data_IF_508011068098
#
_entry.id   IF_508011068098
#
_cell.length_a   1.000
_cell.length_b   1.000
_cell.length_c   1.000
_cell.angle_alpha   90.00
_cell.angle_beta   90.00
_cell.angle_gamma   90.00
#
_symmetry.space_group_name_H-M   'P 1'
#
loop_
_entity.id
_entity.type
_entity.pdbx_description
1 polymer ?
#
# COMPACT_ATOMS: atom_id res chain seq x y z
N UNK A 1 2.69 25.44 38.45
CA UNK A 1 1.14 24.32 38.03
C UNK A 1 1.80 23.98 36.82
N UNK A 2 1.82 23.83 36.01
CA UNK A 2 2.01 22.54 34.74
C UNK A 2 2.97 21.81 35.03
N UNK A 3 4.37 22.25 36.20
CA UNK A 3 5.21 20.97 36.55
C UNK A 3 4.85 20.73 37.47
N UNK A 4 3.76 20.89 37.84
CA UNK A 4 3.06 20.30 39.39
C UNK A 4 2.08 19.15 38.47
N UNK A 5 1.10 19.53 38.19
CA UNK A 5 0.47 18.26 37.24
C UNK A 5 1.01 17.50 36.72
N UNK A 6 2.45 17.67 35.89
CA UNK A 6 3.08 16.51 35.72
C UNK A 6 3.65 15.69 35.89
N UNK A 7 4.38 15.99 37.47
CA UNK A 7 4.66 15.49 38.42
C UNK A 7 3.68 14.33 39.59
N UNK A 8 2.49 15.34 39.39
CA UNK A 8 1.10 14.30 39.81
C UNK A 8 0.53 13.12 38.74
N UNK A 9 0.62 13.96 37.88
CA UNK A 9 0.40 12.88 36.56
C UNK A 9 1.12 11.22 36.33
N UNK A 10 2.72 11.61 36.61
CA UNK A 10 3.59 10.40 36.94
C UNK A 10 3.43 9.47 38.22
N UNK A 11 3.18 10.20 38.83
CA UNK A 11 2.84 9.58 40.35
C UNK A 11 1.78 8.48 40.01
N UNK A 12 0.51 9.29 39.86
CA UNK A 12 -0.28 8.71 39.91
C UNK A 12 -0.16 7.40 38.66
N UNK A 13 0.27 7.42 37.54
CA UNK A 13 0.59 5.96 36.87
C UNK A 13 1.59 5.35 37.48
N UNK A 14 2.91 5.51 37.90
CA UNK A 14 2.99 4.39 38.62
C UNK A 14 2.33 3.54 39.33
N UNK A 15 1.32 4.42 40.25
CA UNK A 15 0.87 4.15 41.07
C UNK A 15 -0.08 2.72 40.64
N UNK A 16 -0.61 3.06 39.90
CA UNK A 16 -1.78 2.32 38.61
C UNK A 16 -1.12 1.55 37.89
N UNK A 17 -0.42 0.64 38.01
CA UNK A 17 0.36 -0.07 36.80
C UNK A 17 -0.03 -0.87 35.64
N UNK A 18 -1.48 -1.59 36.19
CA UNK A 18 -2.22 -2.42 34.95
C UNK A 18 -3.41 -1.48 34.28
N UNK A 19 -3.92 -0.15 35.03
CA UNK A 19 -4.61 0.62 33.91
C UNK A 19 -3.72 1.13 32.95
N UNK A 20 -2.38 1.45 33.42
CA UNK A 20 -1.20 2.01 32.81
C UNK A 20 -0.70 1.42 31.86
N UNK A 21 -0.93 0.50 31.76
CA UNK A 21 -0.33 -0.55 30.64
C UNK A 21 -1.46 -0.92 29.51
N UNK A 22 -2.34 -0.93 30.34
CA UNK A 22 -3.57 -1.78 29.27
C UNK A 22 -4.00 -0.31 28.28
N UNK A 23 -3.78 1.17 28.45
CA UNK A 23 -4.06 2.44 27.87
C UNK A 23 -2.72 2.99 27.04
N UNK A 24 -1.31 2.56 27.54
CA UNK A 24 -0.22 2.72 26.44
C UNK A 24 -0.32 1.33 25.37
N UNK A 25 -0.98 -0.07 26.17
CA UNK A 25 -0.52 -0.86 24.55
C UNK A 25 -1.94 -0.37 23.82
N UNK A 26 -3.22 -0.14 23.97
CA UNK A 26 -3.75 0.06 23.49
C UNK A 26 -3.87 1.82 22.54
N UNK A 27 -2.89 2.34 22.86
CA UNK A 27 -2.60 3.30 21.67
C UNK A 27 -1.41 3.30 21.11
N UNK A 28 -0.24 2.61 21.57
CA UNK A 28 0.78 2.19 20.89
C UNK A 28 0.23 1.24 20.09
N UNK A 29 -0.76 0.18 20.20
CA UNK A 29 -0.87 -0.47 19.19
C UNK A 29 -1.47 0.15 18.09
N UNK A 30 -2.68 0.70 18.22
CA UNK A 30 -3.49 1.03 17.17
C UNK A 30 -2.36 2.46 16.14
N UNK A 31 -1.43 3.19 16.71
CA UNK A 31 -0.50 3.81 16.08
C UNK A 31 0.50 2.95 15.14
N UNK A 32 1.26 2.03 15.57
CA UNK A 32 1.42 0.96 15.22
C UNK A 32 1.03 0.21 13.99
N UNK A 33 -0.16 -0.09 13.96
CA UNK A 33 -1.48 -1.20 13.11
C UNK A 33 -1.28 0.12 11.99
N UNK A 34 -1.79 1.82 12.21
CA UNK A 34 -2.07 2.52 11.35
C UNK A 34 -0.52 3.47 10.72
N UNK A 35 0.54 3.34 11.13
CA UNK A 35 1.49 3.49 10.65
C UNK A 35 2.20 2.47 9.95
N UNK A 36 2.26 1.07 10.14
CA UNK A 36 2.51 0.10 9.34
C UNK A 36 1.69 -0.29 7.97
N UNK A 37 -0.23 0.15 8.11
CA UNK A 37 -0.70 0.12 7.13
C UNK A 37 -0.31 1.36 6.16
N UNK A 38 -0.70 2.47 6.44
CA UNK A 38 -0.02 3.36 5.54
C UNK A 38 1.04 3.41 5.18
N UNK A 39 2.33 2.99 5.91
CA UNK A 39 3.75 2.46 4.96
C UNK A 39 3.62 1.60 4.10
N UNK A 40 2.57 0.43 3.90
CA UNK A 40 2.28 -0.47 3.28
C UNK A 40 1.90 0.40 1.77
N UNK A 41 0.44 1.12 2.07
CA UNK A 41 0.05 1.52 1.32
C UNK A 41 0.66 3.20 0.61
N UNK A 42 1.30 3.62 1.02
CA UNK A 42 2.20 4.63 0.51
C UNK A 42 3.17 3.99 -0.25
N UNK A 43 3.45 2.61 -0.21
CA UNK A 43 4.62 2.08 -0.87
C UNK A 43 3.96 1.63 -2.19
N UNK A 44 2.85 0.86 -1.83
CA UNK A 44 2.24 0.30 -3.02
C UNK A 44 1.45 1.27 -4.25
N UNK A 45 0.92 2.56 -3.49
CA UNK A 45 -0.02 3.36 -4.42
C UNK A 45 0.50 4.75 -4.68
N UNK A 46 1.77 5.00 -4.01
CA UNK A 46 2.48 6.71 -3.74
C UNK A 46 2.98 6.79 -4.96
N UNK A 47 3.18 7.70 -5.77
CA UNK A 47 4.25 8.11 -7.15
C UNK A 47 5.55 8.36 -6.29
N UNK A 48 6.40 7.07 -6.65
CA UNK A 48 7.73 7.11 -6.20
C UNK A 48 8.91 6.36 -7.51
N UNK A 49 9.76 6.45 -7.48
CA UNK A 49 10.62 6.00 -8.72
C UNK A 49 10.13 4.54 -8.90
N UNK A 50 10.20 3.55 -9.64
CA UNK A 50 9.97 3.63 -11.22
C UNK A 50 8.64 4.29 -11.60
N UNK A 51 7.41 4.38 -10.54
CA UNK A 51 5.92 4.30 -11.32
C UNK A 51 6.02 5.99 -10.98
N UNK A 52 6.70 7.25 -11.14
CA UNK A 52 6.92 8.69 -10.80
C UNK A 52 5.57 9.53 -11.37
N UNK A 53 4.48 8.70 -12.15
CA UNK A 53 3.76 9.14 -13.29
C UNK A 53 2.36 7.95 -12.57
N UNK A 54 2.43 7.68 -11.71
CA UNK A 54 0.78 6.95 -11.74
C UNK A 54 -0.22 7.04 -11.55
N UNK A 55 -0.42 8.95 -10.97
CA UNK A 55 -1.16 9.49 -11.08
C UNK A 55 -2.07 9.90 -12.64
N UNK A 56 -1.85 9.58 -13.08
CA UNK A 56 -1.29 10.08 -14.79
C UNK A 56 -1.52 8.82 -15.77
N UNK A 57 -0.95 7.55 -15.12
CA UNK A 57 -1.23 5.91 -15.56
C UNK A 57 -2.21 5.48 -15.57
N UNK A 58 -3.04 4.68 -16.73
CA UNK A 58 -4.00 3.77 -16.97
C UNK A 58 -3.76 2.27 -17.09
N UNK A 59 -3.85 1.39 -16.51
CA UNK A 59 -3.51 0.41 -16.64
C UNK A 59 -4.64 -1.15 -17.16
N UNK A 60 -4.45 -2.02 -17.56
CA UNK A 60 -5.76 -2.58 -17.64
C UNK A 60 -5.03 -4.03 -17.26
N UNK A 61 -5.85 -3.84 -16.35
CA UNK A 61 -5.42 -5.42 -15.27
C UNK A 61 -6.50 -6.85 -15.60
N UNK A 62 -7.55 -6.76 -16.17
CA UNK A 62 -7.92 -7.87 -16.25
C UNK A 62 -8.86 -7.59 -17.67
N UNK A 63 -9.29 -8.67 -18.33
CA UNK A 63 -9.75 -9.13 -19.52
C UNK A 63 -10.75 -10.60 -19.17
N UNK A 64 -12.12 -10.42 -19.87
CA UNK A 64 -13.10 -10.97 -20.12
C UNK A 64 -13.55 -11.42 -21.17
N UNK A 65 -13.30 -12.47 -21.35
CA UNK A 65 -14.68 -13.33 -22.82
C UNK A 65 -15.83 -14.23 -22.10
N UNK A 66 -16.40 -13.75 -22.78
CA UNK A 66 -18.01 -14.10 -22.51
C UNK A 66 -18.45 -15.15 -23.79
N UNK A 67 -19.04 -16.43 -23.56
CA UNK A 67 -19.54 -17.33 -24.21
C UNK A 67 -20.70 -18.36 -24.03
N UNK A 68 -21.54 -18.70 -24.93
CA UNK A 68 -22.88 -19.58 -23.96
C UNK A 68 -22.69 -20.15 -22.96
N UNK A 69 -23.05 -20.09 -21.94
CA UNK A 69 -22.60 -20.45 -20.77
C UNK A 69 -21.23 -20.62 -20.13
N UNK A 70 -20.25 -20.48 -20.54
CA UNK A 70 -19.21 -20.29 -20.39
C UNK A 70 -18.11 -18.83 -20.20
N UNK A 71 -17.80 -18.34 -19.35
CA UNK A 71 -16.87 -17.09 -19.01
C UNK A 71 -15.65 -17.38 -17.95
N UNK A 72 -14.26 -17.17 -19.06
CA UNK A 72 -13.19 -16.63 -19.06
C UNK A 72 -12.81 -15.39 -18.52
N UNK A 73 -11.36 -15.19 -17.42
CA UNK A 73 -11.34 -13.56 -17.55
C UNK A 73 -9.91 -14.29 -16.80
N UNK A 74 -9.02 -13.55 -17.36
CA UNK A 74 -7.80 -13.55 -17.16
C UNK A 74 -6.86 -12.19 -17.34
N UNK A 75 -5.83 -11.79 -16.94
CA UNK A 75 -5.04 -10.69 -17.54
C UNK A 75 -4.89 -10.36 -19.24
N UNK A 76 -5.12 -9.39 -19.70
CA UNK A 76 -5.41 -8.94 -20.68
C UNK A 76 -4.02 -9.98 -21.76
N UNK A 77 -4.42 -10.44 -23.21
CA UNK A 77 -3.53 -10.73 -24.40
C UNK A 77 -3.03 -9.37 -24.79
N UNK A 78 -2.13 -10.37 -25.96
CA UNK A 78 -1.46 -9.32 -26.36
C UNK A 78 -2.20 -8.74 -27.88
N UNK A 79 -3.29 -9.79 -28.18
CA UNK A 79 -3.80 -9.51 -29.60
C UNK A 79 -5.09 -7.98 -28.93
N UNK A 80 -5.68 -8.28 -28.02
CA UNK A 80 -6.70 -7.26 -27.39
C UNK A 80 -5.67 -5.83 -26.88
N UNK A 81 -4.75 -5.99 -26.51
CA UNK A 81 -3.91 -4.68 -26.09
C UNK A 81 -3.58 -4.05 -27.74
N UNK A 82 -3.29 -4.61 -28.88
CA UNK A 82 -2.46 -4.18 -30.32
C UNK A 82 -3.74 -3.50 -30.97
N UNK A 83 -4.77 -4.56 -30.83
CA UNK A 83 -6.02 -4.29 -31.72
C UNK A 83 -6.82 -3.52 -31.31
N UNK A 84 -7.09 -2.92 -30.29
CA UNK A 84 -8.11 -2.15 -29.32
C UNK A 84 -7.48 -0.95 -28.32
N UNK A 85 -6.04 -1.05 -28.34
CA UNK A 85 -5.58 -0.09 -27.27
C UNK A 85 -4.44 0.06 -27.51
N UNK A 86 -3.85 0.12 -28.89
CA UNK A 86 -2.41 0.50 -29.65
C UNK A 86 -3.27 2.54 -29.91
N UNK A 87 -2.46 3.20 -30.05
CA UNK A 87 -2.53 4.61 -30.38
C UNK A 87 -4.21 5.15 -30.08
N UNK A 88 -4.35 5.36 -28.89
CA UNK A 88 -5.67 5.76 -28.47
C UNK A 88 -5.30 7.33 -28.33
N UNK A 89 -6.13 8.36 -28.41
CA UNK A 89 -5.61 9.63 -28.84
C UNK A 89 -5.55 10.25 -27.12
N UNK A 90 -4.80 10.83 -26.42
CA UNK A 90 -4.16 11.53 -25.70
C UNK A 90 -3.44 10.67 -24.55
N UNK A 91 -2.86 9.00 -25.00
CA UNK A 91 -1.64 8.63 -24.62
C UNK A 91 -0.53 8.93 -25.19
N UNK A 92 0.57 9.74 -24.43
CA UNK A 92 1.78 10.01 -24.48
C UNK A 92 3.05 8.62 -24.93
N UNK A 93 2.86 7.77 -23.83
CA UNK A 93 3.66 6.70 -23.95
C UNK A 93 2.57 5.08 -23.59
N UNK A 94 2.94 4.27 -24.04
CA UNK A 94 2.13 3.00 -24.02
C UNK A 94 3.50 1.96 -24.17
N UNK A 95 3.52 0.88 -22.83
CA UNK A 95 4.01 -0.26 -22.57
C UNK A 95 3.22 -1.38 -22.54
N UNK A 96 4.12 -2.08 -22.71
CA UNK A 96 3.72 -3.71 -22.69
C UNK A 96 4.28 -4.92 -21.90
N UNK A 97 3.91 -5.43 -20.92
CA UNK A 97 5.19 -6.16 -19.82
C UNK A 97 4.09 -7.23 -19.47
N UNK A 98 4.71 -8.44 -19.56
CA UNK A 98 4.23 -10.16 -19.14
C UNK A 98 4.17 -9.81 -17.08
N UNK A 99 3.18 -10.70 -17.17
CA UNK A 99 3.40 -10.56 -15.70
C UNK A 99 4.93 -11.60 -14.84
N UNK A 100 5.02 -11.48 -13.74
CA UNK A 100 6.34 -12.64 -13.76
C UNK A 100 6.42 -13.49 -13.72
N UNK A 101 7.13 -14.42 -14.27
CA UNK A 101 7.58 -15.90 -14.73
C UNK A 101 8.38 -16.17 -13.60
N UNK A 102 8.13 -17.54 -12.45
CA UNK A 102 9.12 -17.48 -11.91
C UNK A 102 10.43 -18.82 -12.93
N UNK A 103 11.72 -18.32 -12.93
CA UNK A 103 12.29 -18.96 -13.51
C UNK A 103 13.68 -19.97 -12.69
N UNK A 104 14.06 -20.74 -13.14
CA UNK A 104 14.94 -20.91 -12.54
C UNK A 104 16.27 -21.19 -13.05
N UNK A 105 17.83 -20.67 -12.89
CA UNK A 105 19.05 -20.76 -13.08
C UNK A 105 20.14 -21.65 -12.41
N UNK A 106 21.03 -22.16 -13.24
CA UNK A 106 22.16 -23.06 -12.00
C UNK A 106 23.53 -22.55 -12.65
N UNK A 107 23.79 -22.06 -11.22
CA UNK A 107 25.19 -20.98 -11.51
C UNK A 107 26.25 -21.99 -10.59
N UNK A 108 26.92 -22.75 -11.06
CA UNK A 108 28.48 -23.19 -9.98
C UNK A 108 27.44 -24.42 -9.48
N UNK A 109 26.25 -25.07 -10.02
CA UNK A 109 25.96 -26.09 -8.81
C UNK A 109 24.53 -25.42 -8.07
N UNK A 110 24.53 -24.08 -7.80
CA UNK A 110 23.65 -23.67 -7.24
C UNK A 110 22.35 -23.04 -7.57
N UNK A 111 21.41 -23.83 -7.60
CA UNK A 111 19.81 -23.06 -8.06
C UNK A 111 19.51 -21.88 -7.76
N UNK A 112 19.53 -20.99 -8.57
CA UNK A 112 18.73 -19.47 -8.35
C UNK A 112 17.77 -19.40 -9.02
N UNK A 113 16.33 -19.21 -8.07
CA UNK A 113 15.16 -18.58 -8.62
C UNK A 113 15.40 -17.32 -8.88
N UNK A 114 14.51 -16.78 -10.21
CA UNK A 114 14.46 -15.30 -10.17
C UNK A 114 13.60 -15.12 -10.76
N UNK A 115 12.92 -14.23 -10.88
CA UNK A 115 11.37 -13.40 -11.73
C UNK A 115 12.00 -12.71 -12.86
N UNK A 116 11.29 -13.71 -13.91
CA UNK A 116 11.55 -12.83 -15.28
C UNK A 116 10.38 -11.88 -16.08
N UNK A 117 10.20 -10.84 -16.26
CA UNK A 117 9.32 -10.35 -17.10
C UNK A 117 9.88 -10.22 -18.27
N UNK A 118 8.78 -10.14 -19.66
CA UNK A 118 9.21 -10.07 -20.86
C UNK A 118 8.62 -8.30 -20.82
N UNK A 119 9.12 -7.29 -21.58
CA UNK A 119 8.71 -5.84 -22.06
C UNK A 119 9.06 -5.34 -23.28
N UNK A 120 8.12 -4.39 -23.75
CA UNK A 120 8.82 -3.39 -24.98
C UNK A 120 9.56 -2.77 -24.58
N UNK A 121 10.54 -2.24 -25.42
CA UNK A 121 11.24 -0.95 -25.54
C UNK A 121 11.11 0.09 -24.59
N UNK A 122 9.79 0.77 -24.97
CA UNK A 122 9.13 1.62 -24.22
C UNK A 122 8.69 1.66 -22.26
N UNK A 123 8.51 0.41 -22.10
CA UNK A 123 8.58 -0.09 -20.66
C UNK A 123 9.51 1.37 -20.04
N UNK A 124 11.01 1.47 -20.43
CA UNK A 124 12.38 2.58 -19.82
C UNK A 124 11.93 3.71 -19.65
N UNK A 125 11.17 4.09 -20.53
CA UNK A 125 10.41 5.35 -20.94
C UNK A 125 9.47 5.83 -20.35
N UNK A 126 8.42 5.02 -19.89
CA UNK A 126 7.22 4.74 -19.10
C UNK A 126 7.47 4.87 -17.64
N UNK A 127 8.41 3.65 -17.29
CA UNK A 127 9.31 3.93 -15.84
C UNK A 127 10.36 4.02 -15.55
N UNK A 128 10.71 5.20 -14.68
CA UNK A 128 11.58 5.97 -14.33
C UNK A 128 12.61 5.22 -13.28
N UNK A 129 13.31 4.22 -14.09
CA UNK A 129 14.33 3.16 -13.73
C UNK A 129 14.99 3.83 -13.40
N UNK A 130 16.41 3.79 -12.24
CA UNK A 130 17.70 4.59 -11.78
C UNK A 130 18.60 3.30 -12.45
N UNK A 131 19.38 3.29 -13.05
CA UNK A 131 20.56 2.22 -13.48
C UNK A 131 22.19 2.78 -12.97
N UNK A 132 22.37 1.34 -12.69
CA UNK A 132 23.55 1.62 -11.51
C UNK A 132 24.61 1.01 -13.01
N UNK A 133 24.43 0.31 -13.87
CA UNK A 133 25.60 -0.11 -14.91
C UNK A 133 24.87 -0.05 -16.32
N UNK A 134 25.51 0.00 -17.50
CA UNK A 134 24.70 0.26 -18.70
C UNK A 134 23.39 0.81 -18.95
N UNK A 135 22.36 0.52 -19.77
CA UNK A 135 21.23 1.28 -19.86
C UNK A 135 19.99 0.50 -20.56
N UNK A 136 19.02 0.97 -20.81
CA UNK A 136 17.85 0.18 -21.47
C UNK A 136 18.23 -0.82 -22.22
N UNK A 137 17.57 -1.62 -23.14
CA UNK A 137 17.56 -2.47 -24.23
C UNK A 137 16.28 -1.66 -25.15
N UNK A 138 17.20 -1.12 -26.71
CA UNK A 138 16.50 0.01 -27.54
C UNK A 138 15.61 -0.55 -28.09
N UNK A 139 14.34 -0.26 -28.43
CA UNK A 139 13.43 -0.62 -29.70
C UNK A 139 13.79 -1.38 -30.54
N UNK A 140 14.77 -1.84 -31.59
CA UNK A 140 15.55 -2.38 -32.20
C UNK A 140 16.09 -3.61 -31.67
N UNK A 141 16.66 -3.34 -30.60
CA UNK A 141 16.86 -4.73 -30.01
C UNK A 141 15.74 -5.67 -29.42
N UNK A 142 14.35 -5.00 -29.22
CA UNK A 142 13.31 -5.97 -29.06
C UNK A 142 12.60 -6.39 -30.82
N UNK A 143 12.67 -5.62 -31.60
CA UNK A 143 11.99 -6.34 -33.09
C UNK A 143 13.08 -7.18 -33.72
N UNK A 144 14.67 -6.81 -33.65
CA UNK A 144 15.67 -8.26 -33.81
C UNK A 144 15.47 -9.33 -32.82
N UNK A 145 14.45 -9.42 -31.58
CA UNK A 145 14.50 -10.82 -30.95
C UNK A 145 15.59 -10.69 -29.97
N UNK A 146 16.54 -9.78 -29.49
CA UNK A 146 18.00 -9.88 -29.31
C UNK A 146 18.41 -10.46 -27.78
N UNK A 147 18.74 -11.77 -27.51
CA UNK A 147 18.95 -11.92 -26.55
C UNK A 147 19.75 -11.22 -25.41
N UNK A 148 19.23 -10.22 -24.75
CA UNK A 148 19.70 -9.10 -23.99
C UNK A 148 18.59 -9.09 -23.00
N UNK A 149 18.93 -8.68 -21.73
CA UNK A 149 18.43 -8.71 -20.12
C UNK A 149 18.87 -7.35 -19.66
N UNK A 150 18.17 -6.74 -18.81
CA UNK A 150 18.49 -5.66 -17.47
C UNK A 150 17.97 -6.65 -16.44
N UNK A 151 19.24 -6.72 -15.27
CA UNK A 151 18.59 -6.92 -14.32
C UNK A 151 19.20 -6.24 -12.92
N UNK A 152 18.01 -6.94 -11.82
CA UNK A 152 18.22 -6.00 -10.82
C UNK A 152 19.68 -5.67 -10.16
N UNK A 153 20.12 -4.85 -9.03
CA UNK A 153 21.31 -5.39 -8.01
C UNK A 153 21.21 -6.66 -7.41
N UNK A 154 20.29 -6.69 -6.47
CA UNK A 154 20.49 -8.17 -5.86
C UNK A 154 20.52 -9.19 -6.65
N UNK A 155 20.19 -9.10 -8.20
CA UNK A 155 20.57 -10.34 -8.90
C UNK A 155 21.85 -10.06 -9.37
N UNK A 156 22.24 -9.40 -9.51
CA UNK A 156 23.77 -8.96 -9.74
C UNK A 156 24.79 -9.18 -8.79
N UNK A 157 24.30 -8.47 -7.66
CA UNK A 157 25.04 -9.40 -6.26
C UNK A 157 25.01 -11.14 -6.51
N UNK A 158 23.75 -12.07 -6.53
CA UNK A 158 24.02 -12.90 -6.47
C UNK A 158 24.37 -13.62 -7.60
N UNK A 159 24.57 -13.48 -9.24
CA UNK A 159 25.18 -14.18 -10.58
C UNK A 159 26.61 -13.48 -10.74
N UNK A 160 26.85 -12.59 -10.31
CA UNK A 160 28.27 -11.96 -10.64
C UNK A 160 28.68 -11.76 -9.25
N UNK A 161 28.19 -11.81 -8.10
CA UNK A 161 29.45 -11.76 -6.66
C UNK A 161 29.53 -10.14 -6.60
N UNK A 162 28.66 -9.03 -7.08
CA UNK A 162 29.09 -8.03 -7.13
C UNK A 162 30.54 -7.07 -7.81
N UNK A 163 30.32 -7.97 -8.77
CA UNK A 163 31.27 -7.81 -9.91
C UNK A 163 30.24 -7.01 -11.03
N UNK A 164 31.20 -6.25 -12.06
CA UNK A 164 30.52 -5.34 -13.13
C UNK A 164 29.72 -6.44 -14.22
N UNK A 165 28.34 -6.25 -13.88
CA UNK A 165 27.22 -7.53 -14.69
C UNK A 165 27.30 -6.90 -15.96
N UNK A 166 27.78 -5.86 -16.68
CA UNK A 166 27.40 -5.30 -18.18
C UNK A 166 28.02 -6.52 -18.96
N UNK A 167 27.95 -6.82 -20.25
CA UNK A 167 28.52 -7.88 -21.14
C UNK A 167 28.46 -8.95 -20.80
N UNK A 168 28.44 -9.30 -19.21
CA UNK A 168 28.37 -11.13 -18.81
C UNK A 168 27.05 -11.24 -19.98
N UNK A 169 26.93 -12.87 -19.57
CA UNK A 169 25.89 -13.91 -19.74
C UNK A 169 25.12 -14.49 -18.06
N UNK A 170 23.66 -14.62 -18.65
CA UNK A 170 22.86 -15.24 -17.46
C UNK A 170 21.84 -15.88 -18.17
N UNK A 171 22.16 -17.25 -17.74
CA UNK A 171 20.96 -18.06 -17.63
C UNK A 171 19.68 -18.03 -17.22
N UNK A 172 18.67 -18.08 -18.36
CA UNK A 172 17.31 -17.75 -17.71
C UNK A 172 16.01 -18.40 -18.40
N UNK A 173 15.14 -19.44 -17.80
CA UNK A 173 14.14 -19.97 -18.92
C UNK A 173 15.25 -21.02 -19.94
N UNK A 174 16.06 -21.43 -19.29
CA UNK A 174 17.03 -22.41 -20.37
C UNK A 174 17.37 -21.37 -22.07
N UNK A 175 17.27 -19.84 -21.84
CA UNK A 175 18.18 -19.12 -22.48
C UNK A 175 18.93 -18.23 -22.23
N UNK A 176 20.24 -18.30 -22.86
CA UNK A 176 21.42 -17.25 -22.48
C UNK A 176 21.11 -16.36 -23.24
N UNK A 177 21.21 -15.28 -22.15
CA UNK A 177 21.00 -13.41 -21.95
C UNK A 177 22.11 -13.14 -21.50
N UNK A 178 22.64 -11.63 -22.69
CA UNK A 178 23.29 -10.94 -22.42
C UNK A 178 22.96 -9.77 -21.80
N UNK A 179 23.72 -9.41 -20.45
CA UNK A 179 23.52 -8.58 -19.55
C UNK A 179 24.21 -7.20 -20.22
N UNK A 180 22.81 -6.20 -20.73
CA UNK A 180 22.95 -4.47 -20.79
C UNK A 180 22.96 -3.58 -20.07
N UNK A 181 22.62 -3.78 -19.14
CA UNK A 181 22.38 -2.66 -17.47
C UNK A 181 21.34 -3.52 -16.23
N UNK A 182 22.08 -2.59 -15.45
CA UNK A 182 21.53 -2.95 -14.02
C UNK A 182 20.85 -2.17 -13.10
N UNK A 183 19.73 -1.86 -12.78
CA UNK A 183 18.58 -0.94 -12.61
C UNK A 183 18.86 -1.36 -10.56
N UNK A 184 18.78 -0.02 -9.53
CA UNK A 184 18.09 -0.26 -8.58
C UNK A 184 17.09 -1.40 -8.11
N UNK A 185 17.14 -2.04 -7.11
CA UNK A 185 15.80 -3.03 -6.56
C UNK A 185 14.80 -2.14 -6.57
N UNK A 186 13.71 -2.59 -7.42
CA UNK A 186 12.00 -2.21 -6.92
C UNK A 186 11.19 -3.61 -6.13
N UNK A 187 10.88 -2.88 -5.61
CA UNK A 187 10.00 -3.63 -4.36
C UNK A 187 8.93 -4.49 -5.05
N UNK A 188 9.04 -5.80 -4.72
CA UNK A 188 7.81 -6.81 -5.28
C UNK A 188 6.36 -6.32 -5.49
N UNK A 189 6.15 -5.13 -4.67
CA UNK A 189 4.55 -4.41 -4.75
C UNK A 189 4.16 -3.78 -5.74
N UNK A 190 5.03 -3.34 -6.42
CA UNK A 190 5.31 -2.61 -7.55
C UNK A 190 4.91 -3.13 -8.87
N UNK A 191 3.81 -3.10 -9.86
CA UNK A 191 3.53 -3.68 -11.35
C UNK A 191 5.12 -3.56 -11.91
N UNK A 192 6.40 -2.61 -12.22
CA UNK A 192 7.19 -3.00 -13.02
C UNK A 192 8.35 -3.80 -12.47
N UNK A 193 8.34 -4.26 -10.90
CA UNK A 193 9.30 -4.78 -10.49
C UNK A 193 9.23 -6.54 -10.90
N UNK A 194 11.06 -6.66 -11.04
CA UNK A 194 11.33 -8.09 -11.29
C UNK A 194 12.84 -8.29 -11.16
N UNK A 195 13.68 -9.45 -11.41
CA UNK A 195 14.76 -9.94 -11.26
C UNK A 195 15.15 -9.90 -12.62
N UNK A 196 14.75 -10.02 -13.16
CA UNK A 196 15.19 -9.63 -14.94
C UNK A 196 14.16 -9.41 -15.79
N UNK A 197 14.59 -8.84 -16.76
CA UNK A 197 13.72 -8.14 -17.67
C UNK A 197 14.21 -8.41 -19.24
N UNK A 198 13.83 -8.75 -20.26
CA UNK A 198 14.21 -9.41 -21.18
C UNK A 198 13.14 -8.45 -22.35
N UNK A 199 13.33 -8.43 -23.96
CA UNK A 199 12.80 -8.25 -24.51
C UNK A 199 11.49 -8.85 -25.06
N UNK A 200 10.13 -8.12 -25.00
CA UNK A 200 8.96 -9.15 -25.45
C UNK A 200 9.25 -10.30 -26.52
N UNK A 201 9.74 -10.53 -27.08
CA UNK A 201 9.99 -10.88 -28.76
C UNK A 201 10.96 -12.17 -28.22
N UNK A 202 11.77 -11.95 -27.40
CA UNK A 202 12.57 -13.12 -26.85
C UNK A 202 11.90 -14.31 -25.82
N UNK A 203 10.53 -14.29 -25.92
CA UNK A 203 9.67 -15.13 -25.51
C UNK A 203 9.93 -16.31 -26.40
N UNK A 204 9.89 -17.74 -26.08
CA UNK A 204 10.16 -19.42 -26.95
C UNK A 204 9.17 -19.61 -27.61
N UNK A 205 7.41 -19.53 -26.86
CA UNK A 205 6.34 -19.25 -27.55
C UNK A 205 6.05 -18.87 -28.11
N UNK A 206 5.57 -18.27 -29.44
CA UNK A 206 5.18 -16.70 -30.21
C UNK A 206 3.43 -16.83 -30.08
N UNK A 207 2.65 -18.05 -29.54
CA UNK A 207 1.32 -18.06 -29.78
C UNK A 207 0.58 -16.98 -28.83
N UNK A 208 1.36 -16.20 -27.88
CA UNK A 208 0.63 -15.25 -26.76
C UNK A 208 0.53 -13.80 -27.61
N UNK A 209 0.67 -13.68 -29.20
CA UNK A 209 1.11 -12.76 -29.88
C UNK A 209 -0.86 -12.52 -30.37
N UNK A 210 -1.78 -14.15 -30.75
CA UNK A 210 -2.58 -13.93 -30.80
C UNK A 210 -3.77 -14.29 -29.78
N UNK A 211 -3.32 -14.02 -28.59
CA UNK A 211 -4.03 -13.98 -27.54
C UNK A 211 -5.30 -13.14 -27.14
N UNK A 212 -6.27 -13.00 -26.97
CA UNK A 212 -6.83 -11.75 -26.55
C UNK A 212 -7.09 -11.81 -24.92
N UNK A 213 -6.86 -13.06 -24.43
CA UNK A 213 -6.57 -13.23 -22.44
C UNK A 213 -5.45 -14.15 -22.63
N UNK A 214 -4.45 -13.66 -21.37
CA UNK A 214 -2.92 -13.87 -21.67
C UNK A 214 -2.40 -13.81 -20.44
N UNK A 215 -1.22 -13.07 -20.11
CA UNK A 215 -0.33 -12.65 -19.03
C UNK A 215 0.21 -11.36 -19.25
N UNK A 216 -0.77 -10.68 -19.91
CA UNK A 216 0.31 -9.22 -19.85
C UNK A 216 -0.16 -7.55 -19.15
N UNK A 217 0.50 -6.80 -18.64
CA UNK A 217 0.11 -5.95 -17.71
C UNK A 217 0.36 -4.54 -18.56
N UNK A 218 -0.38 -3.65 -20.04
CA UNK A 218 -0.01 -3.13 -20.11
C UNK A 218 -0.51 -1.59 -19.09
N UNK A 219 0.66 -0.36 -19.50
CA UNK A 219 0.64 0.67 -18.97
C UNK A 219 0.33 1.59 -19.72
N UNK A 220 -0.69 2.98 -19.58
CA UNK A 220 -0.77 4.17 -20.48
C UNK A 220 -0.50 4.99 -19.53
N UNK A 221 0.52 5.72 -20.42
CA UNK A 221 0.75 7.33 -19.64
C UNK A 221 0.18 8.18 -20.60
N UNK A 222 -0.54 8.92 -19.75
CA UNK A 222 -1.76 10.28 -20.52
C UNK A 222 -0.68 11.09 -20.49
N UNK A 223 -1.12 12.15 -21.75
CA UNK A 223 -0.79 13.48 -21.83
C UNK A 223 -1.65 14.80 -20.65
N UNK A 224 -0.53 15.09 -20.55
CA UNK A 224 -0.49 16.08 -19.42
C UNK A 224 -2.02 16.69 -19.11
N UNK A 225 -2.85 17.17 -19.97
CA UNK A 225 -3.83 17.71 -20.04
C UNK A 225 -5.16 16.89 -20.81
N UNK A 226 -4.62 15.71 -20.76
CA UNK A 226 -5.96 14.40 -21.53
C UNK A 226 -6.82 13.84 -19.99
N UNK A 227 -8.30 13.59 -20.43
CA UNK A 227 -9.02 13.13 -19.33
C UNK A 227 -8.73 11.89 -19.09
N UNK A 228 -8.77 11.01 -18.28
CA UNK A 228 -8.79 10.05 -18.20
C UNK A 228 -10.30 9.00 -19.22
N UNK A 229 -11.45 9.92 -18.48
CA UNK A 229 -12.51 9.09 -19.04
C UNK A 229 -12.92 9.75 -20.67
N UNK A 230 -12.36 10.63 -20.98
CA UNK A 230 -11.76 10.64 -22.80
C UNK A 230 -11.32 9.45 -23.68
N UNK A 231 -10.19 8.88 -23.03
CA UNK A 231 -9.44 7.57 -23.43
C UNK A 231 -10.27 6.63 -23.00
N UNK A 232 -10.56 6.16 -21.99
CA UNK A 232 -12.28 5.25 -21.55
C UNK A 232 -12.99 5.03 -22.60
N UNK A 233 -13.83 5.92 -22.64
CA UNK A 233 -14.73 5.93 -23.42
C UNK A 233 -14.17 5.66 -25.10
N UNK A 234 -13.35 6.10 -25.80
CA UNK A 234 -12.48 5.67 -26.67
C UNK A 234 -12.07 4.41 -27.03
N UNK A 235 -11.44 3.73 -25.61
CA UNK A 235 -10.98 2.27 -25.72
C UNK A 235 -12.36 1.50 -25.45
N UNK A 236 -13.36 1.95 -24.78
CA UNK A 236 -14.68 1.21 -24.73
C UNK A 236 -15.65 1.10 -26.29
N UNK A 237 -15.26 2.24 -26.85
CA UNK A 237 -15.92 2.70 -28.54
C UNK A 237 -15.24 1.53 -29.31
N UNK A 238 -13.79 1.41 -29.30
CA UNK A 238 -13.18 0.58 -29.86
C UNK A 238 -12.78 -0.90 -29.70
N UNK A 239 -13.64 -1.37 -28.63
CA UNK A 239 -13.86 -2.62 -28.42
C UNK A 239 -14.87 -3.00 -28.68
N UNK A 240 -16.09 -2.00 -28.31
CA UNK A 240 -17.93 -2.74 -29.29
C UNK A 240 -17.65 -3.12 -30.62
N UNK A 241 -16.27 -2.75 -31.43
CA UNK A 241 -16.06 -3.31 -32.51
C UNK A 241 -15.40 -4.55 -32.94
N UNK A 242 -14.97 -5.27 -31.58
CA UNK A 242 -14.24 -7.01 -31.15
C UNK A 242 -15.92 -7.92 -31.77
N UNK A 243 -15.09 -8.75 -32.98
CA UNK A 243 -15.77 -9.38 -33.32
C UNK A 243 -14.98 -11.20 -32.88
N UNK A 244 -15.89 -11.68 -32.49
CA UNK A 244 -14.87 -13.18 -31.63
C UNK A 244 -14.50 -14.11 -33.43
N UNK A 245 -13.31 -14.22 -33.10
CA UNK A 245 -12.89 -15.33 -34.39
C UNK A 245 -13.25 -16.73 -33.66
N UNK A 246 -13.94 -16.70 -32.88
CA UNK A 246 -14.10 -18.44 -31.90
C UNK A 246 -15.44 -18.14 -31.71
N UNK A 247 -15.87 -18.94 -32.54
CA UNK A 247 -17.64 -19.25 -32.22
C UNK A 247 -18.07 -19.32 -30.83
N UNK A 248 -17.46 -20.18 -30.02
CA UNK A 248 -17.79 -20.42 -28.77
C UNK A 248 -17.65 -18.93 -27.69
N UNK A 249 -16.99 -17.82 -28.41
CA UNK A 249 -16.89 -16.67 -27.64
C UNK A 249 -17.91 -15.79 -28.28
N UNK A 250 -18.62 -14.46 -27.68
CA UNK A 250 -19.81 -13.59 -28.19
C UNK A 250 -18.67 -12.36 -28.11
N UNK A 251 -18.54 -11.87 -26.96
CA UNK A 251 -18.53 -10.96 -26.02
C UNK A 251 -16.99 -10.83 -26.02
N UNK A 252 -15.84 -9.55 -25.67
CA UNK A 252 -14.56 -9.32 -25.12
C UNK A 252 -15.09 -7.72 -24.29
N UNK A 253 -14.54 -7.76 -22.95
CA UNK A 253 -14.73 -6.91 -21.86
C UNK A 253 -13.69 -6.70 -21.12
N UNK A 254 -13.16 -5.52 -21.18
CA UNK A 254 -11.66 -4.95 -20.35
C UNK A 254 -12.02 -3.42 -20.31
N UNK A 255 -11.63 -2.64 -19.23
CA UNK A 255 -11.24 -1.60 -18.75
C UNK A 255 -9.92 -0.82 -18.84
N UNK A 256 -9.86 0.28 -19.26
CA UNK A 256 -8.63 1.14 -18.68
C UNK A 256 -8.92 1.76 -17.18
N UNK A 257 -8.12 1.41 -16.30
CA UNK A 257 -8.67 1.81 -14.67
C UNK A 257 -7.43 2.84 -14.32
N UNK A 258 -7.70 3.18 -13.48
CA UNK A 258 -5.94 3.32 -12.80
C UNK A 258 -5.70 2.58 -11.31
N UNK A 259 -4.58 2.56 -11.05
CA UNK A 259 -3.70 1.28 -10.15
C UNK A 259 -4.94 1.16 -8.97
N UNK A 260 -5.07 1.61 -8.44
CA UNK A 260 -5.88 1.96 -7.26
C UNK A 260 -7.46 1.60 -7.54
N UNK A 261 -8.56 1.61 -8.40
CA UNK A 261 -9.29 0.74 -9.09
C UNK A 261 -9.54 -0.40 -9.30
N UNK A 262 -8.07 -1.06 -9.91
CA UNK A 262 -7.75 -2.44 -10.66
C UNK A 262 -7.46 -2.79 -8.96
N UNK A 263 -7.24 -1.99 -8.05
CA UNK A 263 -7.21 -3.38 -6.76
C UNK A 263 -7.96 -3.15 -6.25
N UNK A 264 -9.13 -2.34 -6.29
CA UNK A 264 -10.77 -2.37 -5.41
C UNK A 264 -10.98 -3.72 -6.57
N UNK A 265 -10.59 -4.04 -8.00
CA UNK A 265 -11.64 -5.12 -9.03
C UNK A 265 -11.16 -6.28 -7.90
N UNK A 266 -9.92 -6.53 -7.82
CA UNK A 266 -9.15 -7.45 -7.53
C UNK A 266 -9.37 -8.05 -6.40
N UNK A 267 -10.15 -7.38 -5.68
CA UNK A 267 -10.78 -8.00 -4.08
C UNK A 267 -12.20 -8.45 -4.10
N UNK A 268 -12.57 -8.43 -5.05
CA UNK A 268 -14.14 -8.74 -5.43
C UNK A 268 -14.21 -9.25 -6.96
N UNK A 269 -13.54 -10.18 -7.44
CA UNK A 269 -13.61 -11.07 -8.42
C UNK A 269 -15.10 -11.54 -8.97
N UNK A 270 -15.55 -11.61 -8.45
CA UNK A 270 -17.05 -12.42 -8.53
C UNK A 270 -18.20 -11.59 -9.92
N UNK A 271 -18.04 -10.17 -9.29
CA UNK A 271 -19.34 -9.61 -9.60
C UNK A 271 -18.87 -8.16 -10.59
N UNK A 272 -18.27 -8.38 -11.15
CA UNK A 272 -17.13 -6.93 -12.07
C UNK A 272 -18.14 -7.27 -13.65
N UNK A 273 -18.85 -5.92 -13.34
CA UNK A 273 -19.39 -5.06 -14.50
C UNK A 273 -18.16 -4.26 -14.32
N UNK A 274 -17.31 -4.30 -15.96
CA UNK A 274 -16.20 -3.60 -16.38
C UNK A 274 -16.32 -1.88 -16.53
N UNK A 275 -17.74 -1.15 -16.03
CA UNK A 275 -18.15 -0.22 -15.97
C UNK A 275 -18.03 0.38 -14.97
N UNK A 276 -18.41 -0.57 -14.13
CA UNK A 276 -17.69 0.55 -12.89
C UNK A 276 -16.66 0.43 -12.12
N UNK A 277 -16.51 1.54 -11.38
CA UNK A 277 -15.26 2.21 -10.85
C UNK A 277 -14.89 1.57 -9.53
N UNK A 278 -14.22 0.79 -9.03
CA UNK A 278 -14.15 0.39 -7.91
C UNK A 278 -13.26 0.82 -6.96
N UNK A 279 -12.61 2.18 -7.33
CA UNK A 279 -12.04 3.37 -6.37
C UNK A 279 -13.00 3.87 -5.49
N UNK A 280 -14.26 4.16 -5.48
CA UNK A 280 -14.45 5.18 -4.69
C UNK A 280 -15.26 3.94 -3.33
N UNK A 281 -15.37 2.96 -3.49
CA UNK A 281 -15.79 1.92 -3.08
C UNK A 281 -14.40 1.53 -1.78
N UNK A 282 -13.20 1.07 -2.71
CA UNK A 282 -12.09 0.89 -1.72
C UNK A 282 -11.63 1.72 -1.04
N UNK A 283 -11.80 3.00 -1.41
CA UNK A 283 -11.72 4.16 -0.47
C UNK A 283 -12.42 4.44 0.48
N UNK A 284 -13.90 3.99 0.31
CA UNK A 284 -14.90 3.91 1.70
C UNK A 284 -14.24 2.58 2.75
N UNK A 285 -14.08 1.71 2.05
CA UNK A 285 -13.72 0.68 3.03
C UNK A 285 -12.42 1.06 3.69
N UNK A 286 -11.26 1.60 3.38
CA UNK A 286 -9.81 1.80 4.05
C UNK A 286 -10.38 2.99 4.56
N UNK A 287 -11.01 4.00 4.50
CA UNK A 287 -11.28 5.13 5.71
C UNK A 287 -12.18 4.77 7.00
N UNK A 288 -13.17 4.20 6.29
CA UNK A 288 -14.24 2.53 7.24
C UNK A 288 -13.37 2.12 8.16
N UNK A 289 -12.75 1.03 7.67
CA UNK A 289 -11.56 0.36 8.76
C UNK A 289 -10.12 1.39 9.68
N UNK A 290 -9.84 2.47 9.28
CA UNK A 290 -9.17 3.65 9.36
C UNK A 290 -9.98 3.95 10.71
N UNK A 291 -11.26 4.51 10.30
CA UNK A 291 -11.86 5.15 11.39
C UNK A 291 -12.27 4.06 12.47
N UNK A 292 -12.64 3.06 12.26
CA UNK A 292 -13.31 1.73 13.00
C UNK A 292 -11.23 1.17 14.14
N UNK A 293 -10.80 1.16 13.27
CA UNK A 293 -8.77 1.04 14.24
C UNK A 293 -8.49 2.34 14.87
N UNK A 294 -9.25 3.84 15.11
CA UNK A 294 -9.05 4.58 15.22
C UNK A 294 -10.05 4.53 16.77
N UNK A 295 -11.41 3.93 16.60
CA UNK A 295 -12.25 3.83 17.69
C UNK A 295 -11.63 3.74 18.33
N UNK A 296 -11.01 2.18 18.43
CA UNK A 296 -10.07 1.62 19.36
C UNK A 296 -9.57 2.05 20.97
N UNK A 297 -8.70 2.86 20.73
CA UNK A 297 -8.15 3.76 21.90
C UNK A 297 -9.15 5.00 22.54
N UNK A 298 -9.98 5.49 21.68
CA UNK A 298 -10.92 6.13 22.20
C UNK A 298 -12.14 5.49 23.37
N UNK A 299 -12.92 4.25 22.51
CA UNK A 299 -13.45 3.33 23.41
C UNK A 299 -13.17 2.53 24.80
N UNK A 300 -11.31 2.24 24.68
CA UNK A 300 -10.82 1.94 25.95
C UNK A 300 -10.36 2.98 26.63
N UNK A 301 -10.13 3.95 26.42
CA UNK A 301 -9.99 5.35 27.23
C UNK A 301 -10.96 5.91 27.59
N UNK A 302 -11.91 5.96 27.67
CA UNK A 302 -13.68 6.21 28.17
C UNK A 302 -14.04 5.40 29.06
N UNK A 303 -13.83 3.70 28.53
CA UNK A 303 -14.42 2.80 29.50
C UNK A 303 -12.96 3.50 30.85
N UNK A 304 -11.93 3.15 30.44
CA UNK A 304 -11.17 3.15 32.10
C UNK A 304 -11.46 4.49 32.50
N UNK A 305 -11.40 5.60 32.06
CA UNK A 305 -11.33 6.78 32.48
C UNK A 305 -12.75 6.75 33.32
N UNK A 306 -14.15 6.22 32.91
CA UNK A 306 -14.97 6.06 33.43
C UNK A 306 -15.01 5.27 34.88
N UNK A 307 -14.05 4.19 35.24
CA UNK A 307 -13.92 3.23 36.19
C UNK A 307 -12.93 4.17 37.16
N UNK A 308 -11.60 5.08 36.76
CA UNK A 308 -10.64 5.50 37.61
C UNK A 308 -11.56 7.19 37.89
N UNK A 309 -12.51 7.18 37.49
CA UNK A 309 -12.99 8.62 38.26
C UNK A 309 -13.98 8.00 39.17
N UNK A 310 -14.90 6.97 38.88
CA UNK A 310 -15.70 6.71 40.11
C UNK A 310 -14.99 5.99 41.43
N UNK A 311 -13.05 5.47 41.32
CA UNK A 311 -12.74 5.15 42.10
C UNK A 311 -12.06 6.08 42.91
N UNK A 312 -12.07 7.93 42.10
CA UNK A 312 -11.24 8.68 42.88
C UNK A 312 -12.80 9.66 43.36
N UNK A 313 -13.95 9.34 43.15
CA UNK A 313 -15.28 10.00 43.38
C UNK A 313 -15.38 10.65 44.88
N UNK A 314 -14.86 10.12 45.92
CA UNK A 314 -14.41 10.31 47.23
C UNK A 314 -13.62 11.00 47.95
N UNK A 315 -12.22 11.22 46.60
CA UNK A 315 -11.38 12.21 46.80
C UNK A 315 -11.91 13.86 46.10
N UNK A 316 -12.13 13.45 45.25
CA UNK A 316 -13.01 14.78 44.56
C UNK A 316 -14.25 14.99 45.70
N UNK A 317 -15.25 14.63 45.79
CA UNK A 317 -15.78 15.01 46.57
C UNK A 317 -15.42 15.71 48.03
N UNK A 318 -14.12 15.34 48.62
CA UNK A 318 -13.53 15.91 49.97
C UNK A 318 -12.83 17.29 49.14
N UNK A 319 -12.21 17.61 47.94
CA UNK A 319 -11.62 18.33 47.96
C UNK A 319 -12.43 19.45 47.39
N UNK A 320 -13.64 18.98 46.61
CA UNK A 320 -14.44 19.89 46.47
C UNK A 320 -15.38 20.75 47.92
N UNK A 321 -15.44 19.97 48.61
CA UNK A 321 -16.09 20.17 50.00
C UNK A 321 -15.06 21.35 50.33
N UNK A 322 -13.92 21.43 49.76
CA UNK A 322 -12.60 22.31 50.79
C UNK A 322 -12.55 23.42 49.37
N UNK A 323 -13.72 23.72 48.98
CA UNK A 323 -13.50 24.67 47.65
C UNK A 323 -12.86 24.50 46.29
N UNK A 324 -12.46 23.00 46.20
CA UNK A 324 -11.72 23.04 45.15
C UNK A 324 -12.27 23.12 43.61
N UNK A 325 -11.87 23.97 42.65
CA UNK A 325 -12.82 24.35 41.70
C UNK A 325 -13.23 23.18 40.75
N UNK A 326 -14.23 23.05 40.06
CA UNK A 326 -14.26 21.70 39.27
C UNK A 326 -13.36 21.88 38.04
N UNK A 327 -12.93 23.03 37.80
CA UNK A 327 -12.08 23.11 36.24
C UNK A 327 -10.57 22.72 36.30
N UNK A 328 -10.40 22.99 37.73
CA UNK A 328 -8.71 22.43 38.32
C UNK A 328 -8.67 20.52 38.24
N UNK A 329 -9.73 20.24 38.65
CA UNK A 329 -10.04 18.79 38.61
C UNK A 329 -9.95 18.42 37.03
N UNK A 330 -10.75 19.20 36.01
CA UNK A 330 -10.74 18.22 34.86
C UNK A 330 -9.48 18.77 33.73
N UNK A 331 -8.86 20.08 34.02
CA UNK A 331 -7.69 19.88 33.70
C UNK A 331 -6.33 19.49 33.99
N UNK A 332 -6.68 18.52 35.47
CA UNK A 332 -5.68 17.84 35.79
C UNK A 332 -5.72 16.08 35.29
N UNK A 333 -7.04 16.03 34.80
CA UNK A 333 -7.50 14.71 34.14
C UNK A 333 -7.35 14.71 32.57
N UNK A 334 -7.24 15.74 32.09
CA UNK A 334 -6.93 16.21 31.02
C UNK A 334 -4.88 16.10 30.57
N UNK A 335 -4.93 16.40 31.63
CA UNK A 335 -2.92 16.53 31.87
C UNK A 335 -2.36 15.12 31.51
N UNK A 336 -3.38 14.46 32.19
CA UNK A 336 -3.13 12.93 32.72
C UNK A 336 -2.54 12.14 31.60
N UNK A 337 -4.60 12.40 31.15
CA UNK A 337 -4.97 11.56 29.51
C UNK A 337 -4.03 11.84 28.58
N UNK A 338 -3.51 13.56 28.36
CA UNK A 338 -2.40 13.69 27.68
C UNK A 338 -1.18 13.04 27.32
N UNK A 339 -0.80 13.07 28.59
CA UNK A 339 0.96 12.81 28.80
C UNK A 339 1.21 10.95 28.59
N UNK A 340 -0.65 10.62 28.73
CA UNK A 340 -0.64 9.10 28.50
C UNK A 340 -0.50 8.63 27.14
N UNK A 341 -1.23 9.71 26.21
CA UNK A 341 -1.36 9.17 24.75
C UNK A 341 0.42 9.36 24.06
N UNK A 342 0.68 10.65 24.71
CA UNK A 342 1.83 10.79 24.43
C UNK A 342 3.29 10.13 24.62
N UNK A 343 2.89 9.60 25.81
CA UNK A 343 4.03 8.40 26.30
C UNK A 343 3.60 6.73 25.45
N UNK A 344 2.11 6.36 25.28
CA UNK A 344 1.53 5.42 24.32
C UNK A 344 2.18 5.75 22.83
N UNK A 345 1.83 6.77 22.57
CA UNK A 345 2.65 7.23 21.03
C UNK A 345 3.67 7.06 20.74
N UNK A 346 4.58 7.56 21.36
CA UNK A 346 6.60 7.74 21.71
C UNK A 346 6.61 6.20 21.49
N UNK A 347 6.16 5.13 22.22
CA UNK A 347 6.36 3.80 22.21
C UNK A 347 5.96 3.70 20.64
N UNK A 348 4.76 3.48 20.84
CA UNK A 348 4.35 3.32 19.52
C UNK A 348 5.08 3.62 18.19
N UNK A 349 5.49 4.70 18.08
CA UNK A 349 6.49 5.30 17.13
C UNK A 349 8.13 4.02 17.01
N UNK A 350 8.56 4.29 18.09
CA UNK A 350 9.49 2.72 18.34
C UNK A 350 9.02 1.38 17.91
N UNK A 351 7.59 1.19 18.37
CA UNK A 351 7.44 -0.20 17.80
C UNK A 351 7.16 -0.28 16.66
N UNK A 352 6.79 0.98 15.87
CA UNK A 352 6.35 0.49 14.23
C UNK A 352 7.45 0.80 13.27
N UNK A 353 8.80 1.40 13.99
CA UNK A 353 10.08 1.25 13.30
C UNK A 353 10.58 -0.03 13.09
N UNK A 354 10.78 -0.85 14.70
CA UNK A 354 10.64 -2.46 14.84
C UNK A 354 10.15 -2.99 13.72
N UNK A 355 8.79 -2.89 13.78
CA UNK A 355 8.07 -3.51 13.25
C UNK A 355 8.31 -3.86 11.72
N UNK A 356 8.76 -2.49 10.57
CA UNK A 356 9.27 -2.46 9.68
C UNK A 356 10.47 -2.55 9.56
N UNK A 357 11.19 -2.69 10.01
CA UNK A 357 12.57 -3.38 10.00
C UNK A 357 12.83 -4.25 10.19
N UNK A 358 11.55 -5.35 10.45
CA UNK A 358 11.88 -6.35 10.80
C UNK A 358 11.01 -6.95 9.58
N UNK A 359 9.83 -6.38 9.28
CA UNK A 359 9.19 -6.49 7.71
C UNK A 359 10.23 -6.89 6.45
N UNK A 360 11.17 -5.85 6.42
CA UNK A 360 12.15 -5.29 5.68
C UNK A 360 13.45 -6.30 5.77
N UNK A 361 13.41 -6.93 6.62
CA UNK A 361 14.68 -7.93 6.90
C UNK A 361 13.94 -9.41 6.92
N UNK A 362 13.05 -9.73 6.62
CA UNK A 362 12.53 -10.81 6.98
C UNK A 362 12.47 -11.84 5.39
N UNK A 363 12.56 -10.76 4.68
CA UNK A 363 11.97 -11.15 2.83
C UNK A 363 10.71 -11.16 2.81
N UNK A 364 9.74 -11.35 3.53
CA UNK A 364 8.04 -11.34 3.05
C UNK A 364 7.99 -10.55 1.80
N UNK A 365 8.13 -9.42 1.78
CA UNK A 365 8.46 -8.65 0.31
C UNK A 365 9.78 -8.53 0.26
N UNK A 366 10.19 -9.17 -1.42
CA UNK A 366 11.37 -8.54 -1.96
C UNK A 366 11.74 -7.26 -2.22
N UNK A 367 13.00 -6.68 -1.85
CA UNK A 367 13.43 -5.48 -1.85
C UNK A 367 12.85 -4.33 -1.31
N UNK A 368 11.65 -4.72 -0.20
CA UNK A 368 10.53 -3.79 0.48
C UNK A 368 11.77 -2.66 1.12
N UNK A 369 11.44 -1.33 0.88
CA UNK A 369 12.10 -0.37 1.57
C UNK A 369 11.21 0.73 2.37
N UNK A 370 10.41 0.01 3.42
CA UNK A 370 9.54 0.46 3.99
C UNK A 370 9.82 1.45 5.13
N UNK A 371 9.47 2.56 5.36
CA UNK A 371 10.15 3.51 5.91
C UNK A 371 8.92 4.09 6.75
N UNK A 372 9.13 4.93 8.12
CA UNK A 372 8.43 5.65 8.46
C UNK A 372 8.19 6.94 8.04
N UNK A 373 6.59 6.82 7.78
CA UNK A 373 6.44 8.46 7.21
C UNK A 373 5.87 9.55 8.27
N UNK A 374 6.78 10.22 8.84
CA UNK A 374 6.55 11.00 10.20
C UNK A 374 5.40 12.06 10.26
N UNK A 375 4.75 12.44 9.07
CA UNK A 375 3.82 13.40 8.63
C UNK A 375 2.60 12.71 9.18
N UNK A 376 2.63 11.27 8.62
CA UNK A 376 1.24 10.30 9.10
C UNK A 376 1.16 9.95 10.35
N UNK A 377 2.06 9.85 10.96
CA UNK A 377 2.27 9.43 12.40
C UNK A 377 1.72 10.39 13.61
N UNK A 378 2.61 12.19 13.04
CA UNK A 378 2.45 13.05 13.64
C UNK A 378 0.63 13.12 13.65
N UNK A 379 -0.31 13.21 12.07
CA UNK A 379 -1.68 13.20 12.11
C UNK A 379 -2.08 12.13 12.82
N UNK A 380 -1.59 10.71 12.86
CA UNK A 380 -2.28 9.76 13.86
C UNK A 380 -1.95 10.06 15.30
N UNK A 381 -0.83 10.65 16.20
CA UNK A 381 -0.77 11.28 17.11
C UNK A 381 -1.80 12.14 17.46
N UNK A 382 -2.01 13.73 16.58
CA UNK A 382 -2.77 14.52 16.52
C UNK A 382 -4.09 14.07 16.92
N UNK A 383 -4.71 12.98 16.00
CA UNK A 383 -6.23 12.41 16.14
C UNK A 383 -6.45 11.24 17.30
N UNK A 384 -5.44 10.65 17.99
CA UNK A 384 -5.22 9.91 19.13
C UNK A 384 -5.29 10.63 20.20
N UNK A 385 -4.55 12.35 20.14
CA UNK A 385 -4.68 13.38 21.42
C UNK A 385 -6.09 13.94 21.45
N UNK A 386 -6.79 13.70 19.72
CA UNK A 386 -8.01 14.64 20.26
C UNK A 386 -9.50 13.32 20.46
N UNK A 387 -9.21 12.14 20.45
CA UNK A 387 -9.70 11.40 20.77
C UNK A 387 -9.57 10.95 22.32
N UNK A 388 -8.70 11.03 22.77
CA UNK A 388 -8.05 11.07 24.13
C UNK A 388 -8.69 12.42 25.15
N UNK A 389 -8.98 13.49 24.33
CA UNK A 389 -9.02 14.34 24.88
C UNK A 389 -10.86 14.37 25.33
N UNK A 390 -11.37 13.82 23.75
CA UNK A 390 -12.67 13.91 24.12
C UNK A 390 -13.24 12.63 24.90
N UNK A 391 -12.75 11.64 24.87
CA UNK A 391 -12.68 10.42 25.86
C UNK A 391 -12.09 11.12 27.58
N UNK A 392 -11.57 11.94 27.95
CA UNK A 392 -11.67 11.92 29.17
C UNK A 392 -12.18 13.79 29.61
N UNK A 393 -12.42 14.25 28.57
CA UNK A 393 -13.49 15.93 29.35
C UNK A 393 -14.40 15.41 29.33
N UNK A 394 -15.36 14.71 28.69
CA UNK A 394 -16.61 14.03 28.61
C UNK A 394 -16.76 13.11 30.47
N UNK A 395 -16.11 12.27 30.54
CA UNK A 395 -16.47 11.86 32.39
C UNK A 395 -16.47 13.13 33.20
N UNK A 396 -14.40 13.64 33.03
CA UNK A 396 -14.23 14.28 33.83
C UNK A 396 -15.41 15.54 34.18
N UNK A 397 -15.82 16.50 32.99
CA UNK A 397 -16.92 17.56 33.26
C UNK A 397 -18.30 16.41 33.92
N UNK A 398 -18.79 15.33 33.20
CA UNK A 398 -19.94 15.01 34.01
C UNK A 398 -19.86 14.45 35.34
N UNK A 399 -18.79 14.35 35.84
CA UNK A 399 -18.22 14.23 37.22
C UNK A 399 -18.19 15.34 37.84
N UNK A 400 -17.61 15.98 37.29
CA UNK A 400 -17.67 17.81 37.92
C UNK A 400 -18.78 18.45 38.11
N UNK A 401 -20.01 17.97 38.33
CA UNK A 401 -21.14 18.33 38.17
C UNK A 401 -21.98 17.55 39.44
N UNK A 402 -21.84 16.22 39.74
CA UNK A 402 -22.44 15.22 40.78
C UNK A 402 -21.82 16.07 42.43
N UNK A 403 -23.03 16.26 42.78
CA UNK A 403 -22.71 16.73 43.94
C UNK A 403 -22.80 16.52 45.20
N UNK A 404 -21.81 16.68 45.82
CA UNK A 404 -20.67 16.57 47.29
C UNK A 404 -21.15 15.42 47.63
N UNK A 405 -22.58 15.40 47.68
CA UNK A 405 -23.64 14.28 49.21
C UNK A 405 -23.19 13.35 48.53
N UNK A 406 -23.32 12.88 47.44
CA UNK A 406 -23.99 11.72 46.49
C UNK A 406 -22.24 10.76 46.18
N UNK A 407 -21.45 11.86 46.16
CA UNK A 407 -19.67 11.41 45.77
C UNK A 407 -19.41 10.64 47.25
N UNK A 408 -19.79 11.16 47.94
CA UNK A 408 -19.69 10.94 49.98
C UNK A 408 -20.30 9.99 50.22
N UNK A 409 -21.44 9.87 50.14
CA UNK A 409 -22.51 8.34 50.29
C UNK A 409 -21.80 6.87 49.78
N UNK A 410 -21.20 6.98 48.89
CA UNK A 410 -20.76 5.82 48.13
C UNK A 410 -22.10 5.16 47.58
N UNK A 411 -22.47 5.24 46.25
CA UNK A 411 -23.53 4.61 45.55
C UNK A 411 -23.10 2.75 45.53
N UNK A 412 -23.98 2.08 46.55
CA UNK A 412 -23.88 0.77 45.97
C UNK A 412 -24.00 0.56 44.89
#
# INVERSE_FOLDING_TARGET
MLKDYLKLAWKVLQRRKVFTAISLFGTSFTLVVLTVAVALFDHTFSPMAPEVNINRTLVMSRARMQGEGSTRQSNPGYRLISEFARGLPGVELMTVQTGGSLVTSFLEGRKIESTLKHTDGEFWRVYQFEFLEGGPYSPADVESARLVAVVNETSRHRFFRGQPAVGRYIDADGQRFQVIGVVRDVPSMRTPSADLWAPLTTQKSKGWQEEYLGNFNPAFLLAANTRAEDVRAEFASRLKTFKSPLPQWKTLSAALETRYEGAGRNLYPGQTDFTRTYGGFLTGMLVLAALLFMALPAINLVNLNVSRIMERASEIGVRKAFGASSRTLVVQFVVENLALTLIGGLIGFVLAGLVLRAVNQSGLIPYAALALNPRIFIWGMALAAAFGLLSGVYPAWRMSRVHPVIALKGTR
#
